data_IF_459375322670
#
_entry.id   IF_459375322670
#
_cell.length_a   1.000
_cell.length_b   1.000
_cell.length_c   1.000
_cell.angle_alpha   90.00
_cell.angle_beta   90.00
_cell.angle_gamma   90.00
#
_symmetry.space_group_name_H-M   'P 1'
#
loop_
_entity.id
_entity.type
_entity.pdbx_description
1 polymer ?
#
# COMPACT_ATOMS: atom_id res chain seq x y z
N UNK A 1 14.96 34.59 30.12
CA UNK A 1 13.66 34.61 29.37
C UNK A 1 14.63 34.56 27.97
N UNK A 2 13.96 33.52 26.70
CA UNK A 2 13.62 34.03 25.73
C UNK A 2 13.36 32.62 25.45
N UNK A 3 11.57 32.38 24.86
CA UNK A 3 11.32 30.62 24.39
C UNK A 3 11.37 31.02 22.96
N UNK A 4 11.93 29.87 22.30
CA UNK A 4 11.63 29.40 20.93
C UNK A 4 10.65 28.60 20.81
N UNK A 5 9.66 28.32 20.30
CA UNK A 5 8.09 27.29 20.38
C UNK A 5 9.12 26.23 18.94
N UNK A 6 9.16 24.37 19.00
CA UNK A 6 9.61 23.68 18.13
C UNK A 6 8.30 23.47 17.34
N UNK A 7 7.99 23.61 15.95
CA UNK A 7 6.86 23.18 15.15
C UNK A 7 6.94 22.21 14.70
N UNK A 8 6.38 20.88 14.71
CA UNK A 8 6.25 19.66 14.41
C UNK A 8 5.56 19.79 13.03
N UNK A 9 6.48 19.78 11.95
CA UNK A 9 5.64 19.73 10.57
C UNK A 9 5.47 18.02 10.37
N UNK A 10 4.92 17.42 10.07
CA UNK A 10 4.65 16.38 8.99
C UNK A 10 4.46 17.01 7.51
N UNK A 11 5.57 16.88 6.83
CA UNK A 11 5.50 16.96 5.16
C UNK A 11 5.18 15.88 4.69
N UNK A 12 3.86 15.53 4.70
CA UNK A 12 2.74 15.24 3.57
C UNK A 12 2.90 15.66 2.18
N UNK A 13 3.16 14.62 0.85
CA UNK A 13 3.22 15.47 -0.14
C UNK A 13 2.29 16.15 -0.61
N UNK A 14 2.32 17.49 -0.71
CA UNK A 14 1.28 18.62 -1.61
C UNK A 14 1.61 18.29 -2.76
N UNK A 15 0.35 17.32 -3.59
CA UNK A 15 0.22 17.38 -4.80
C UNK A 15 -0.57 18.63 -4.78
N UNK A 16 -0.09 20.16 -5.89
CA UNK A 16 -0.22 21.26 -5.74
C UNK A 16 -1.60 20.88 -6.49
N UNK A 17 -2.96 21.24 -6.12
CA UNK A 17 -4.03 22.03 -6.84
C UNK A 17 -3.90 23.19 -6.87
N UNK A 18 -2.98 23.86 -7.98
CA UNK A 18 -3.46 25.11 -9.04
C UNK A 18 -5.03 25.24 -8.90
N UNK A 19 -5.47 26.22 -7.87
CA UNK A 19 -6.93 26.98 -8.71
C UNK A 19 -6.78 28.09 -9.59
N UNK A 20 -7.18 28.04 -11.03
CA UNK A 20 -7.37 29.29 -11.47
C UNK A 20 -8.56 29.77 -11.33
N UNK A 21 -8.72 30.98 -10.77
CA UNK A 21 -10.25 31.64 -11.11
C UNK A 21 -10.70 32.32 -11.97
N UNK A 22 -11.75 32.30 -11.98
CA UNK A 22 -12.49 32.68 -13.13
C UNK A 22 -13.92 32.61 -12.70
N UNK A 23 -14.44 33.80 -12.03
CA UNK A 23 -15.35 34.06 -11.23
C UNK A 23 -16.27 34.20 -12.72
N UNK A 24 -17.52 33.42 -12.64
CA UNK A 24 -18.66 34.16 -13.44
C UNK A 24 -20.08 33.64 -12.93
N UNK A 25 -20.84 34.66 -12.17
CA UNK A 25 -22.11 34.74 -11.31
C UNK A 25 -23.45 34.25 -12.28
N UNK A 26 -23.76 33.23 -11.80
CA UNK A 26 -25.45 33.09 -12.38
C UNK A 26 -25.91 33.15 -11.05
N UNK A 27 -27.29 33.57 -10.76
CA UNK A 27 -28.62 33.66 -9.97
C UNK A 27 -28.89 32.21 -10.60
N UNK A 28 -29.05 31.87 -9.11
CA UNK A 28 -30.06 30.98 -8.75
C UNK A 28 -30.81 30.74 -7.59
N UNK A 29 -32.23 30.69 -7.57
CA UNK A 29 -33.08 31.02 -6.39
C UNK A 29 -33.32 29.78 -5.68
N UNK A 30 -33.86 30.59 -4.37
CA UNK A 30 -34.42 30.10 -2.89
C UNK A 30 -35.11 28.51 -3.16
N UNK A 31 -34.54 27.67 -3.13
CA UNK A 31 -35.48 26.84 -2.80
C UNK A 31 -34.94 25.85 -0.52
N UNK A 32 -36.27 26.50 0.30
CA UNK A 32 -35.82 25.69 1.12
C UNK A 32 -35.85 24.23 1.31
N UNK A 33 -35.32 23.36 1.81
CA UNK A 33 -35.47 21.96 1.87
C UNK A 33 -35.60 21.77 3.31
N UNK A 34 -36.65 20.96 3.87
CA UNK A 34 -36.82 20.86 5.16
C UNK A 34 -36.18 19.34 5.41
N UNK A 35 -35.71 19.46 6.76
CA UNK A 35 -35.29 18.43 7.17
C UNK A 35 -36.63 17.02 7.22
N UNK A 36 -35.43 16.17 6.95
CA UNK A 36 -35.66 14.56 8.20
C UNK A 36 -35.02 13.38 6.86
N UNK A 37 -33.85 12.99 6.96
CA UNK A 37 -33.31 11.47 6.22
C UNK A 37 -33.55 10.30 7.33
N UNK A 38 -34.55 9.46 6.79
CA UNK A 38 -34.62 8.25 8.07
C UNK A 38 -33.54 7.63 7.60
N UNK A 39 -32.57 7.13 8.75
CA UNK A 39 -31.34 6.35 8.71
C UNK A 39 -32.05 5.05 8.06
N UNK A 40 -31.63 4.63 7.08
CA UNK A 40 -31.99 3.38 6.47
C UNK A 40 -30.76 2.38 6.75
N UNK A 41 -30.93 1.86 7.48
CA UNK A 41 -29.87 0.18 8.11
C UNK A 41 -29.99 -0.59 6.99
N UNK A 42 -28.75 -0.30 5.99
CA UNK A 42 -28.39 -1.45 4.87
C UNK A 42 -28.19 -2.49 5.50
N UNK A 43 -28.75 -3.83 5.10
CA UNK A 43 -28.54 -5.13 5.38
C UNK A 43 -26.83 -5.03 5.47
N UNK A 44 -26.29 -6.38 6.21
CA UNK A 44 -25.04 -6.63 6.13
C UNK A 44 -24.59 -7.10 4.59
N UNK A 45 -23.72 -6.36 4.37
CA UNK A 45 -23.48 -7.31 2.87
C UNK A 45 -23.46 -8.98 2.52
N UNK A 46 -23.99 -9.77 2.29
CA UNK A 46 -23.68 -10.64 2.25
C UNK A 46 -22.00 -11.47 1.74
N UNK A 47 -21.36 -12.41 2.04
CA UNK A 47 -20.72 -12.55 1.41
C UNK A 47 -20.27 -12.59 0.04
N UNK A 48 -21.28 -13.00 -0.97
CA UNK A 48 -21.16 -13.01 -2.41
C UNK A 48 -21.61 -11.36 -2.89
N UNK A 49 -22.26 -10.50 -2.13
CA UNK A 49 -21.64 -9.39 -2.35
C UNK A 49 -20.54 -9.01 -1.97
N UNK A 50 -19.76 -9.11 -1.01
CA UNK A 50 -18.20 -8.60 -0.66
C UNK A 50 -17.56 -9.12 -1.70
N UNK A 51 -17.60 -10.07 -2.40
CA UNK A 51 -16.90 -10.80 -3.27
C UNK A 51 -17.03 -9.82 -4.52
N UNK A 52 -18.60 -10.18 -4.93
CA UNK A 52 -18.86 -8.69 -6.63
C UNK A 52 -17.81 -7.81 -6.33
N UNK A 53 -17.93 -7.23 -5.02
CA UNK A 53 -17.62 -6.06 -5.40
C UNK A 53 -16.10 -5.44 -5.23
N UNK A 54 -15.65 -6.70 -4.74
CA UNK A 54 -13.61 -6.77 -4.46
C UNK A 54 -13.76 -7.50 -6.03
N UNK A 55 -14.28 -8.05 -7.01
CA UNK A 55 -13.55 -8.08 -7.97
C UNK A 55 -13.97 -6.46 -8.92
N UNK A 56 -15.86 -6.07 -9.01
CA UNK A 56 -15.92 -4.59 -9.50
C UNK A 56 -14.47 -3.76 -9.35
N UNK A 57 -14.41 -3.50 -8.20
CA UNK A 57 -13.45 -2.53 -7.92
C UNK A 57 -11.87 -2.73 -8.47
N UNK A 58 -11.80 -3.95 -8.49
CA UNK A 58 -10.34 -4.83 -9.40
C UNK A 58 -10.73 -3.99 -10.64
N UNK A 59 -11.66 -4.78 -11.43
CA UNK A 59 -11.79 -4.39 -12.63
C UNK A 59 -11.84 -3.29 -13.57
N UNK A 60 -12.33 -2.24 -12.36
CA UNK A 60 -11.94 -1.04 -13.13
C UNK A 60 -10.80 -0.76 -13.18
N UNK A 61 -10.22 -1.14 -12.37
CA UNK A 61 -7.84 -0.58 -12.33
C UNK A 61 -7.59 -1.37 -13.36
N UNK A 62 -7.70 -3.16 -13.54
CA UNK A 62 -6.91 -3.69 -14.26
C UNK A 62 -7.76 -4.28 -15.80
N UNK A 63 -8.82 -3.67 -15.73
CA UNK A 63 -9.78 -4.20 -16.91
C UNK A 63 -10.76 -5.31 -16.37
N UNK A 64 -11.26 -6.01 -17.57
CA UNK A 64 -11.98 -7.50 -17.52
C UNK A 64 -11.43 -7.93 -17.50
N UNK A 65 -11.07 -8.92 -16.14
CA UNK A 65 -10.05 -10.09 -15.98
C UNK A 65 -10.50 -11.39 -15.83
N UNK A 66 -11.71 -11.44 -15.50
CA UNK A 66 -12.87 -12.42 -15.30
C UNK A 66 -13.04 -13.58 -16.38
N UNK A 67 -12.96 -12.93 -17.68
CA UNK A 67 -13.46 -13.26 -18.76
C UNK A 67 -13.09 -14.83 -19.00
N UNK A 68 -12.09 -15.34 -18.24
CA UNK A 68 -11.54 -16.85 -18.41
C UNK A 68 -12.22 -17.53 -17.64
N UNK A 69 -13.14 -17.31 -17.01
CA UNK A 69 -14.46 -18.28 -16.17
C UNK A 69 -15.71 -18.53 -17.32
N UNK A 70 -15.62 -17.83 -17.88
CA UNK A 70 -16.37 -18.72 -19.41
C UNK A 70 -15.61 -19.05 -20.02
N UNK A 71 -13.86 -18.97 -20.19
CA UNK A 71 -13.38 -19.82 -21.25
C UNK A 71 -13.00 -21.21 -20.91
N UNK A 72 -13.09 -22.52 -22.20
CA UNK A 72 -12.87 -23.53 -22.17
C UNK A 72 -11.59 -24.03 -21.44
N UNK A 73 -10.25 -22.71 -21.93
CA UNK A 73 -9.48 -22.68 -21.07
C UNK A 73 -8.67 -21.94 -19.93
N UNK A 74 -9.43 -21.75 -18.77
CA UNK A 74 -9.19 -20.71 -17.61
C UNK A 74 -7.90 -20.62 -17.47
N UNK A 75 -6.50 -21.46 -17.64
CA UNK A 75 -5.54 -21.53 -17.36
C UNK A 75 -4.41 -20.30 -18.63
N UNK A 76 -4.80 -21.32 -19.70
CA UNK A 76 -4.34 -20.73 -20.98
C UNK A 76 -4.65 -18.83 -21.34
N UNK A 77 -5.80 -18.66 -21.14
CA UNK A 77 -6.39 -16.85 -20.80
C UNK A 77 -5.70 -16.29 -19.72
N UNK A 78 -5.64 -16.40 -18.42
CA UNK A 78 -4.62 -15.93 -17.30
C UNK A 78 -3.32 -15.78 -17.44
N UNK A 79 -2.90 -16.90 -18.30
CA UNK A 79 -1.49 -16.71 -18.80
C UNK A 79 -1.15 -15.75 -20.08
N UNK A 80 -2.20 -15.98 -20.86
CA UNK A 80 -2.02 -14.65 -21.89
C UNK A 80 -2.32 -13.19 -21.37
N UNK A 81 -3.00 -12.89 -20.23
CA UNK A 81 -3.58 -11.89 -19.59
C UNK A 81 -2.14 -10.55 -19.43
N UNK A 82 -2.75 -9.45 -20.02
CA UNK A 82 -1.98 -8.48 -19.62
C UNK A 82 -2.36 -7.33 -18.90
N UNK A 83 -1.65 -6.73 -17.44
CA UNK A 83 -2.96 -5.50 -17.58
C UNK A 83 -2.63 -4.73 -18.18
N UNK A 84 -3.52 -3.48 -18.23
CA UNK A 84 -3.98 -2.69 -19.38
C UNK A 84 -2.80 -1.40 -18.57
N UNK A 85 -2.62 -0.48 -19.76
CA UNK A 85 -2.00 0.69 -19.21
C UNK A 85 -2.87 1.74 -19.05
N UNK A 86 -4.39 1.10 -19.57
CA UNK A 86 -5.29 2.31 -19.59
C UNK A 86 -6.68 1.18 -19.06
N UNK A 87 -7.86 1.33 -17.96
CA UNK A 87 -7.58 2.38 -17.29
C UNK A 87 -5.97 2.31 -15.98
N UNK A 88 -5.54 1.07 -16.05
CA UNK A 88 -4.30 0.92 -15.30
C UNK A 88 -4.12 1.42 -13.83
N UNK A 89 -3.18 1.47 -13.30
CA UNK A 89 -3.15 1.61 -11.82
C UNK A 89 -2.40 2.85 -11.51
N UNK A 90 -2.95 3.96 -12.72
CA UNK A 90 -2.55 5.62 -12.69
C UNK A 90 -1.72 6.42 -12.45
N UNK A 91 -0.50 5.52 -13.58
CA UNK A 91 1.24 5.57 -13.27
C UNK A 91 1.57 6.18 -14.72
N UNK A 92 2.85 5.60 -14.92
CA UNK A 92 3.74 5.87 -15.99
C UNK A 92 3.21 4.63 -16.82
N UNK A 93 2.82 4.48 -18.00
CA UNK A 93 2.80 3.24 -18.91
C UNK A 93 1.55 2.17 -17.80
N UNK A 94 0.25 2.80 -17.24
CA UNK A 94 -0.42 2.46 -16.34
C UNK A 94 -0.01 1.83 -15.15
N UNK A 95 0.90 1.83 -14.67
CA UNK A 95 1.75 1.11 -13.83
C UNK A 95 2.59 1.65 -12.51
N UNK A 96 1.89 1.65 -11.07
CA UNK A 96 2.45 2.55 -10.31
C UNK A 96 2.44 1.70 -8.62
N UNK A 97 3.42 1.38 -8.13
CA UNK A 97 4.31 0.63 -8.05
C UNK A 97 3.31 0.19 -5.86
N UNK A 98 2.71 0.97 -5.47
CA UNK A 98 1.92 0.96 -4.57
C UNK A 98 0.77 -0.21 -4.97
N UNK A 99 -0.41 0.24 -6.09
CA UNK A 99 -1.43 0.23 -6.18
C UNK A 99 -1.21 -1.35 -6.89
N UNK A 100 -0.02 -1.32 -7.77
CA UNK A 100 0.01 -3.12 -7.98
C UNK A 100 0.54 -3.92 -7.00
N UNK A 101 1.05 -3.43 -5.81
CA UNK A 101 1.45 -4.30 -4.91
C UNK A 101 0.15 -4.74 -4.24
N UNK A 102 -1.04 -3.66 -4.14
CA UNK A 102 -2.56 -4.12 -3.38
C UNK A 102 -2.91 -4.94 -4.49
N UNK A 103 -2.60 -4.86 -5.77
CA UNK A 103 -3.46 -5.80 -6.89
C UNK A 103 -2.78 -7.25 -6.72
N UNK A 104 -1.88 -7.20 -6.77
CA UNK A 104 -0.83 -8.60 -6.54
C UNK A 104 -1.61 -9.55 -5.24
N UNK A 105 -1.60 -8.97 -3.92
CA UNK A 105 -2.20 -9.11 -2.57
C UNK A 105 -3.86 -9.78 -3.05
N UNK A 106 -4.60 -8.42 -3.92
CA UNK A 106 -5.94 -8.25 -3.61
C UNK A 106 -6.19 -9.83 -5.33
N UNK A 107 -5.51 -10.29 -5.61
CA UNK A 107 -5.40 -11.34 -7.05
C UNK A 107 -5.29 -12.73 -5.93
N UNK A 108 -4.19 -12.85 -5.00
CA UNK A 108 -4.23 -13.58 -4.09
C UNK A 108 -4.88 -14.04 -3.25
N UNK A 109 -6.18 -12.85 -2.59
CA UNK A 109 -6.73 -12.76 -1.78
C UNK A 109 -7.83 -13.79 -2.86
N UNK A 110 -7.76 -13.30 -4.01
CA UNK A 110 -9.45 -13.72 -4.64
C UNK A 110 -8.91 -15.15 -4.89
N UNK A 111 -8.21 -15.71 -5.27
CA UNK A 111 -7.45 -17.08 -5.51
C UNK A 111 -8.04 -18.35 -4.45
N UNK A 112 -7.47 -17.84 -3.61
CA UNK A 112 -8.05 -18.20 -2.45
C UNK A 112 -9.39 -18.59 -2.13
N UNK A 113 -10.05 -17.05 -1.71
CA UNK A 113 -11.39 -16.83 -1.50
C UNK A 113 -12.32 -17.41 -2.49
N UNK A 114 -12.08 -17.88 -3.61
CA UNK A 114 -12.54 -18.88 -4.82
C UNK A 114 -12.37 -19.69 -4.91
N UNK A 115 -11.15 -20.63 -4.43
CA UNK A 115 -10.66 -21.71 -4.90
C UNK A 115 -10.19 -21.80 -6.41
N UNK A 116 -9.52 -20.89 -6.61
CA UNK A 116 -10.39 -20.81 -8.40
C UNK A 116 -8.28 -19.96 -8.71
N UNK A 117 -7.58 -21.47 -8.93
CA UNK A 117 -6.23 -21.03 -9.21
C UNK A 117 -5.75 -19.64 -10.40
N UNK A 118 -6.66 -19.51 -11.18
CA UNK A 118 -5.91 -18.50 -12.60
C UNK A 118 -5.94 -17.10 -11.50
N UNK A 119 -6.72 -16.74 -11.07
CA UNK A 119 -5.95 -15.65 -10.31
C UNK A 119 -4.88 -15.45 -9.59
N UNK A 120 -4.13 -16.55 -9.20
CA UNK A 120 -2.59 -16.87 -9.38
C UNK A 120 -1.80 -16.26 -10.64
N UNK A 121 -2.26 -17.09 -10.91
CA UNK A 121 -1.74 -16.79 -12.70
C UNK A 121 -1.63 -15.17 -13.10
N UNK A 122 -2.67 -14.88 -12.53
CA UNK A 122 -2.83 -12.77 -12.96
C UNK A 122 -2.10 -12.53 -12.05
N UNK A 123 -2.02 -12.63 -10.88
CA UNK A 123 -0.94 -11.87 -9.97
C UNK A 123 0.47 -11.95 -10.66
N UNK A 124 0.61 -13.18 -10.95
CA UNK A 124 1.80 -13.90 -11.43
C UNK A 124 2.63 -12.82 -12.64
N UNK A 125 1.49 -12.38 -13.62
CA UNK A 125 1.54 -11.71 -14.91
C UNK A 125 1.23 -10.04 -14.57
N UNK A 126 1.14 -9.56 -13.59
CA UNK A 126 1.02 -8.62 -12.72
C UNK A 126 2.31 -8.26 -12.28
N UNK A 127 2.94 -9.45 -12.08
CA UNK A 127 4.51 -8.94 -11.30
C UNK A 127 5.54 -8.92 -12.69
N UNK A 128 5.27 -10.11 -13.19
CA UNK A 128 6.40 -10.04 -14.56
C UNK A 128 5.96 -8.49 -15.17
N UNK A 129 4.80 -8.12 -15.38
CA UNK A 129 4.17 -6.57 -16.28
C UNK A 129 5.06 -5.52 -15.45
N UNK A 130 5.23 -5.38 -14.15
CA UNK A 130 5.43 -4.20 -13.13
C UNK A 130 7.02 -4.17 -12.85
N UNK A 131 8.10 -5.54 -12.86
CA UNK A 131 9.35 -6.11 -13.33
C UNK A 131 9.42 -5.28 -14.84
N UNK A 132 9.10 -5.87 -15.44
CA UNK A 132 9.13 -5.22 -16.97
C UNK A 132 8.75 -3.65 -17.70
N UNK A 133 8.04 -3.09 -16.93
CA UNK A 133 7.28 -1.38 -16.64
C UNK A 133 8.66 -0.86 -15.81
N UNK A 134 8.70 -1.17 -14.60
CA UNK A 134 9.26 -0.17 -13.52
C UNK A 134 10.73 -0.73 -12.94
N UNK A 135 11.15 -1.68 -13.38
CA UNK A 135 12.19 -1.84 -13.40
C UNK A 135 13.16 -1.87 -14.79
N UNK A 136 12.65 -0.54 -15.47
CA UNK A 136 13.58 -0.85 -16.68
C UNK A 136 13.64 1.10 -16.39
N UNK A 137 14.09 1.57 -17.77
CA UNK A 137 14.49 3.44 -17.65
C UNK A 137 12.92 3.39 -18.13
N UNK A 138 12.63 4.84 -18.17
CA UNK A 138 11.26 5.63 -18.31
C UNK A 138 11.06 5.12 -20.06
N UNK A 139 12.31 5.16 -20.74
CA UNK A 139 11.95 4.81 -22.67
C UNK A 139 11.96 3.41 -22.51
N UNK A 140 11.77 2.42 -21.54
CA UNK A 140 11.77 1.17 -21.97
C UNK A 140 12.99 0.83 -22.04
N UNK A 141 14.54 1.18 -22.68
CA UNK A 141 15.02 0.97 -23.87
C UNK A 141 16.12 0.13 -22.70
N UNK A 142 16.37 0.03 -21.32
CA UNK A 142 17.20 -0.30 -20.63
C UNK A 142 16.57 -1.13 -19.07
N UNK A 143 17.17 -2.20 -18.49
CA UNK A 143 16.84 -2.20 -17.31
C UNK A 143 17.52 -1.38 -16.47
N UNK A 144 16.52 -0.69 -15.16
CA UNK A 144 17.67 -0.34 -14.23
C UNK A 144 18.83 -0.47 -14.13
N UNK A 145 20.01 0.89 -13.89
CA UNK A 145 21.54 0.22 -13.13
C UNK A 145 21.81 -1.20 -12.25
N UNK A 146 22.53 -1.24 -12.81
CA UNK A 146 22.62 -2.83 -11.66
C UNK A 146 21.77 -4.36 -12.33
N UNK A 147 20.31 -3.50 -12.55
CA UNK A 147 19.84 -4.98 -12.97
C UNK A 147 20.16 -5.88 -14.09
N UNK A 148 19.81 -7.04 -14.71
CA UNK A 148 20.04 -7.98 -15.89
C UNK A 148 18.77 -8.51 -16.10
N UNK A 149 18.26 -9.17 -16.89
CA UNK A 149 16.81 -10.11 -17.40
C UNK A 149 17.18 -11.51 -16.12
N UNK A 150 18.52 -11.72 -15.98
CA UNK A 150 18.26 -12.75 -14.45
C UNK A 150 18.02 -12.53 -13.51
N UNK A 151 18.84 -10.97 -13.05
CA UNK A 151 18.30 -10.88 -11.76
C UNK A 151 17.93 -9.21 -11.76
N UNK A 152 16.59 -9.00 -12.15
CA UNK A 152 15.56 -8.03 -13.08
C UNK A 152 15.41 -6.78 -11.72
N UNK A 153 15.53 -7.39 -10.46
CA UNK A 153 15.40 -6.34 -9.46
C UNK A 153 16.69 -5.94 -8.62
N UNK A 154 17.78 -5.97 -8.99
CA UNK A 154 19.06 -5.31 -8.53
C UNK A 154 19.73 -4.03 -8.48
N UNK A 155 18.58 -3.22 -9.70
CA UNK A 155 18.64 -1.93 -9.87
C UNK A 155 17.53 -1.26 -8.97
N UNK A 156 16.92 -1.58 -8.29
CA UNK A 156 15.48 -1.51 -7.76
C UNK A 156 13.97 -1.82 -8.49
N UNK A 157 13.40 -0.63 -8.36
CA UNK A 157 12.34 -0.69 -8.87
C UNK A 157 11.69 0.75 -8.82
N UNK A 158 11.58 1.54 -10.02
CA UNK A 158 10.36 3.06 -10.01
C UNK A 158 9.26 2.87 -9.49
N UNK A 159 8.76 3.96 -8.81
CA UNK A 159 7.17 4.29 -8.12
C UNK A 159 6.51 4.01 -9.77
N UNK A 160 6.69 5.04 -10.64
CA UNK A 160 5.71 4.96 -11.45
C UNK A 160 4.85 6.26 -12.08
N UNK A 161 5.56 7.42 -10.98
CA UNK A 161 4.85 8.45 -11.64
C UNK A 161 4.73 9.09 -12.93
N UNK A 162 3.95 9.79 -13.52
CA UNK A 162 3.82 10.57 -14.79
C UNK A 162 5.01 11.37 -14.85
N UNK A 163 5.38 12.33 -13.64
CA UNK A 163 6.16 12.96 -14.42
C UNK A 163 7.94 12.69 -13.49
N UNK A 164 8.65 12.88 -14.83
CA UNK A 164 10.57 12.43 -14.12
C UNK A 164 10.60 13.17 -13.31
N UNK A 165 11.84 12.46 -12.27
CA UNK A 165 12.73 13.03 -11.25
C UNK A 165 13.47 14.18 -11.98
N UNK A 166 13.29 14.21 -13.26
CA UNK A 166 13.86 15.50 -13.67
C UNK A 166 13.18 17.01 -14.25
N UNK A 167 11.75 16.47 -14.38
CA UNK A 167 10.90 17.22 -14.50
C UNK A 167 10.27 18.19 -12.85
N UNK A 168 10.31 17.04 -11.81
CA UNK A 168 9.98 16.96 -10.68
C UNK A 168 10.73 16.33 -9.95
N UNK A 169 12.02 16.88 -8.94
CA UNK A 169 12.88 15.78 -8.55
C UNK A 169 12.27 15.22 -6.75
N UNK A 170 11.28 16.60 -6.09
CA UNK A 170 10.64 15.82 -5.21
C UNK A 170 9.69 14.86 -5.27
N UNK A 171 8.46 15.01 -6.20
CA UNK A 171 7.49 14.58 -6.75
C UNK A 171 7.43 14.10 -7.64
N UNK A 172 8.22 14.00 -8.52
CA UNK A 172 8.49 13.08 -9.59
C UNK A 172 8.67 11.52 -9.12
N UNK A 173 9.09 10.68 -10.37
CA UNK A 173 9.52 9.61 -10.30
C UNK A 173 11.11 9.30 -9.97
N UNK A 174 10.84 8.43 -9.20
CA UNK A 174 11.98 7.87 -8.30
C UNK A 174 11.97 6.17 -7.60
N UNK A 175 12.84 5.99 -6.96
CA UNK A 175 12.73 4.81 -5.60
C UNK A 175 12.27 5.42 -4.28
N UNK A 176 11.10 4.59 -4.10
CA UNK A 176 10.98 5.04 -2.85
C UNK A 176 10.71 3.78 -1.86
N UNK A 177 11.35 4.31 -0.79
CA UNK A 177 11.45 2.65 0.36
C UNK A 177 9.93 2.03 0.71
N UNK A 178 9.34 3.10 0.97
CA UNK A 178 8.10 2.69 2.08
C UNK A 178 7.26 1.28 0.82
N UNK A 179 7.60 2.04 -0.76
CA UNK A 179 6.41 1.42 -1.85
C UNK A 179 7.19 0.01 -2.20
N UNK A 180 8.84 0.13 -2.22
CA UNK A 180 9.56 -1.13 -2.49
C UNK A 180 9.31 -1.88 -1.38
N UNK A 181 9.16 -1.47 -0.08
CA UNK A 181 9.07 -2.63 0.99
C UNK A 181 7.72 -3.13 0.91
N UNK A 182 6.69 -2.41 0.55
CA UNK A 182 5.20 -3.22 0.42
C UNK A 182 5.12 -4.08 -0.80
N UNK A 183 6.07 -3.66 -2.18
CA UNK A 183 6.16 -4.35 -2.97
C UNK A 183 6.92 -5.47 -2.52
N UNK A 184 8.25 -5.64 -2.11
CA UNK A 184 8.77 -6.85 -1.47
C UNK A 184 7.82 -7.70 -0.71
N UNK A 185 6.96 -7.37 -0.01
CA UNK A 185 5.65 -8.10 1.01
C UNK A 185 4.84 -8.53 0.05
N UNK A 186 4.13 -8.18 -1.41
CA UNK A 186 3.74 -8.57 -2.21
C UNK A 186 4.02 -10.38 -2.76
N UNK A 187 5.70 -9.90 -3.49
CA UNK A 187 6.45 -10.99 -4.09
C UNK A 187 6.63 -11.87 -2.61
N UNK A 188 6.70 -11.58 -1.41
CA UNK A 188 6.69 -13.09 -0.62
C UNK A 188 5.20 -13.75 -0.30
N UNK A 189 3.99 -12.81 -0.28
CA UNK A 189 2.87 -13.27 -0.16
C UNK A 189 2.32 -14.58 -1.37
N UNK A 190 3.22 -13.65 -2.50
CA UNK A 190 3.06 -14.40 -4.08
C UNK A 190 3.95 -15.80 -3.37
N UNK A 191 5.19 -15.35 -2.96
CA UNK A 191 5.81 -17.06 -2.77
C UNK A 191 5.49 -17.79 -1.73
N UNK A 192 4.30 -17.05 -0.75
CA UNK A 192 4.12 -18.48 -0.04
C UNK A 192 2.48 -18.95 -0.74
N UNK A 193 1.54 -18.01 -1.34
CA UNK A 193 0.32 -18.48 -2.03
C UNK A 193 0.78 -19.85 -3.56
N UNK A 194 2.03 -19.53 -3.86
CA UNK A 194 2.63 -20.54 -4.93
C UNK A 194 3.05 -21.16 -4.71
N UNK A 195 4.00 -21.65 -3.42
CA UNK A 195 5.04 -22.41 -3.34
C UNK A 195 6.64 -22.26 -3.57
N UNK A 196 6.01 -21.26 -5.25
CA UNK A 196 7.07 -21.42 -5.99
C UNK A 196 8.56 -20.04 -5.19
N UNK A 197 9.84 -20.68 -4.91
CA UNK A 197 10.88 -20.29 -4.98
C UNK A 197 11.38 -18.91 -5.20
N UNK A 198 10.93 -18.73 -6.54
CA UNK A 198 11.44 -17.82 -7.44
C UNK A 198 11.07 -16.47 -6.84
N UNK A 199 9.84 -16.59 -6.04
CA UNK A 199 9.17 -14.95 -5.49
C UNK A 199 9.75 -14.66 -4.30
N UNK A 200 10.76 -15.50 -3.39
CA UNK A 200 11.30 -15.37 -2.11
C UNK A 200 12.21 -14.63 -2.52
N UNK A 201 12.73 -15.03 -3.41
CA UNK A 201 13.93 -14.94 -4.03
C UNK A 201 14.31 -13.80 -4.88
N UNK A 202 13.37 -13.54 -5.22
CA UNK A 202 13.27 -11.77 -6.10
C UNK A 202 12.99 -10.81 -4.88
N UNK A 203 12.37 -11.22 -3.89
CA UNK A 203 11.81 -9.77 -2.92
C UNK A 203 13.42 -9.95 -2.23
N UNK A 204 14.42 -10.94 -1.42
CA UNK A 204 15.43 -10.63 -0.76
C UNK A 204 15.96 -10.23 -2.12
N UNK A 205 16.74 -10.19 -3.37
CA UNK A 205 17.15 -9.90 -4.20
C UNK A 205 16.88 -7.73 -4.16
N UNK A 206 15.35 -7.91 -4.07
CA UNK A 206 15.18 -6.48 -4.13
C UNK A 206 15.43 -5.48 -2.95
N UNK A 207 15.63 -6.54 -1.53
CA UNK A 207 15.91 -5.98 -0.32
C UNK A 207 17.36 -5.26 -0.31
N UNK A 208 18.06 -6.58 -0.04
CA UNK A 208 19.66 -6.58 -0.56
C UNK A 208 19.92 -5.22 -1.78
N UNK A 209 19.35 -5.10 -2.67
CA UNK A 209 19.66 -4.02 -3.26
C UNK A 209 19.65 -2.57 -3.24
N UNK A 210 18.24 -2.54 -2.54
CA UNK A 210 18.18 -1.30 -2.39
C UNK A 210 18.08 -0.64 -0.75
N UNK A 211 18.77 -1.58 0.29
CA UNK A 211 18.45 -1.43 1.71
C UNK A 211 19.47 -0.43 1.84
N UNK A 212 20.73 -0.28 1.16
CA UNK A 212 22.42 0.23 1.81
C UNK A 212 21.97 1.75 0.89
N UNK A 213 21.10 1.87 -0.06
CA UNK A 213 20.52 3.30 -0.62
C UNK A 213 19.73 4.01 -0.04
N UNK A 214 19.02 3.40 0.88
CA UNK A 214 17.84 4.56 1.42
C UNK A 214 18.23 4.30 3.33
N UNK A 215 19.78 4.12 3.69
CA UNK A 215 20.38 4.05 4.76
C UNK A 215 21.19 5.16 4.97
N UNK A 216 21.42 6.21 5.70
CA UNK A 216 22.41 6.88 5.98
C UNK A 216 23.15 6.61 7.03
N UNK A 217 24.68 6.07 7.05
CA UNK A 217 25.14 5.63 8.17
C UNK A 217 26.25 6.36 8.75
N UNK A 218 26.23 6.49 9.80
CA UNK A 218 27.51 7.40 10.62
C UNK A 218 28.91 7.20 10.32
N UNK A 219 29.46 8.35 10.23
CA UNK A 219 30.98 8.29 9.48
C UNK A 219 31.87 7.28 10.29
N UNK A 220 31.44 7.21 11.67
CA UNK A 220 32.55 6.74 12.31
C UNK A 220 32.31 5.63 12.79
N UNK A 221 31.28 4.78 13.11
CA UNK A 221 30.75 3.82 13.65
C UNK A 221 30.25 2.79 12.60
N UNK A 222 29.48 3.38 11.37
CA UNK A 222 29.27 2.68 10.12
C UNK A 222 27.76 2.48 10.70
N UNK A 223 26.99 2.60 11.90
CA UNK A 223 25.93 2.34 12.32
C UNK A 223 24.83 3.08 11.41
N UNK A 224 23.55 2.34 11.23
CA UNK A 224 22.18 3.15 10.66
C UNK A 224 21.75 4.33 11.62
N UNK A 225 21.78 5.89 11.35
CA UNK A 225 21.53 6.93 11.94
C UNK A 225 20.13 7.07 11.31
N UNK A 226 20.47 7.08 9.91
CA UNK A 226 18.16 7.73 9.60
C UNK A 226 18.27 6.93 8.22
N UNK A 227 16.82 7.46 7.76
CA UNK A 227 16.94 6.82 6.59
C UNK A 227 16.49 8.23 5.40
N UNK A 228 16.04 7.73 4.52
CA UNK A 228 15.95 8.78 3.30
C UNK A 228 14.58 8.50 2.63
N UNK A 229 13.48 9.05 2.22
CA UNK A 229 12.61 8.70 1.87
C UNK A 229 12.51 8.77 0.10
N UNK A 230 13.22 8.99 -0.85
CA UNK A 230 12.99 9.19 -1.52
C UNK A 230 15.01 9.40 -2.53
N UNK A 231 14.88 8.13 -3.21
CA UNK A 231 15.99 7.96 -3.83
C UNK A 231 16.01 8.36 -5.79
N UNK A 232 16.87 8.78 -6.51
CA UNK A 232 16.73 8.96 -7.87
C UNK A 232 16.23 7.62 -8.19
N UNK A 233 15.87 7.31 -9.65
CA UNK A 233 15.43 5.82 -10.37
C UNK A 233 16.64 4.65 -10.39
N UNK A 234 18.20 5.58 -10.31
CA UNK A 234 19.39 5.13 -10.74
C UNK A 234 19.88 4.39 -9.51
N UNK A 235 19.00 5.22 -8.30
CA UNK A 235 19.48 4.98 -6.27
C UNK A 235 21.54 5.52 -6.53
N UNK A 236 21.31 6.36 -7.29
CA UNK A 236 22.50 7.31 -7.07
C UNK A 236 22.74 8.73 -6.54
N UNK A 237 21.31 8.99 -6.09
CA UNK A 237 21.01 10.51 -5.17
C UNK A 237 19.82 10.49 -4.61
N UNK A 238 20.21 11.33 -3.34
CA UNK A 238 19.10 11.55 -2.72
C UNK A 238 18.54 12.53 -2.92
N UNK A 239 17.07 12.44 -3.29
CA UNK A 239 16.10 13.14 -3.21
C UNK A 239 15.40 13.84 -2.60
N UNK A 240 14.88 13.29 -1.79
CA UNK A 240 14.17 13.49 -0.47
C UNK A 240 14.99 13.05 0.83
N UNK A 241 15.44 13.90 1.60
CA UNK A 241 16.61 13.34 2.64
C UNK A 241 15.69 13.43 3.80
N UNK A 242 14.50 13.27 3.97
CA UNK A 242 13.51 13.30 5.01
C UNK A 242 13.07 11.46 5.04
N UNK A 243 12.49 11.00 6.29
CA UNK A 243 12.21 9.70 6.41
C UNK A 243 10.96 9.42 6.72
N UNK A 244 10.20 8.88 6.32
CA UNK A 244 8.37 8.12 6.89
C UNK A 244 8.45 7.78 8.24
N UNK A 245 7.47 8.22 9.12
CA UNK A 245 7.21 8.28 10.43
C UNK A 245 7.56 6.37 10.58
N UNK A 246 6.47 5.70 9.43
CA UNK A 246 6.56 4.43 9.63
C UNK A 246 7.76 3.36 9.27
N UNK A 247 8.76 4.17 8.28
CA UNK A 247 9.38 3.38 7.15
C UNK A 247 10.40 2.25 8.00
N UNK A 248 11.35 3.04 9.02
CA UNK A 248 11.84 2.00 9.77
C UNK A 248 11.11 0.33 10.12
N UNK A 249 9.90 0.58 10.90
CA UNK A 249 9.11 0.01 11.30
C UNK A 249 8.27 -0.94 10.09
N UNK A 250 8.37 -0.27 8.81
CA UNK A 250 8.05 -1.57 8.22
C UNK A 250 8.87 -2.36 7.60
N UNK A 251 10.38 -1.35 7.18
CA UNK A 251 11.31 -2.31 7.00
C UNK A 251 11.65 -3.46 7.87
N UNK A 252 11.80 -3.26 9.15
CA UNK A 252 11.87 -4.07 10.00
C UNK A 252 11.10 -5.07 10.43
N UNK A 253 9.78 -5.08 10.11
CA UNK A 253 8.74 -6.69 9.53
C UNK A 253 9.15 -6.88 8.30
N UNK A 254 9.05 -6.06 7.41
CA UNK A 254 8.70 -7.07 6.32
C UNK A 254 10.12 -7.79 5.95
N UNK A 255 11.28 -7.27 6.49
CA UNK A 255 12.54 -7.96 5.93
C UNK A 255 12.40 -9.30 7.02
N UNK A 256 12.22 -8.87 8.06
CA UNK A 256 11.85 -10.64 8.95
C UNK A 256 10.63 -11.39 8.22
N UNK A 257 9.77 -11.42 8.02
CA UNK A 257 9.00 -11.79 6.86
C UNK A 257 9.88 -12.24 5.80
N UNK A 258 10.66 -11.52 4.91
CA UNK A 258 11.38 -12.27 3.78
C UNK A 258 12.29 -13.01 4.60
N UNK A 259 12.88 -12.95 5.74
CA UNK A 259 14.25 -14.18 6.31
C UNK A 259 13.38 -14.72 6.67
N UNK A 260 12.01 -14.90 7.06
CA UNK A 260 11.29 -16.02 7.42
C UNK A 260 11.04 -17.32 6.73
N UNK A 261 10.48 -16.96 5.82
CA UNK A 261 10.30 -17.54 4.13
C UNK A 261 10.88 -17.65 3.28
N UNK A 262 12.03 -17.03 3.43
CA UNK A 262 13.60 -17.61 2.39
C UNK A 262 13.92 -18.90 3.12
N UNK A 263 14.09 -18.52 4.79
CA UNK A 263 14.27 -20.00 5.83
C UNK A 263 14.08 -21.26 5.30
N UNK A 264 12.06 -20.83 5.33
CA UNK A 264 11.14 -22.22 5.08
C UNK A 264 11.22 -22.15 3.89
N UNK A 265 11.30 -21.86 2.65
CA UNK A 265 11.76 -21.90 1.62
C UNK A 265 12.65 -22.96 1.03
N UNK A 266 14.05 -22.73 0.97
CA UNK A 266 15.28 -22.41 0.94
C UNK A 266 16.35 -23.05 1.81
N UNK A 267 15.82 -23.01 3.22
CA UNK A 267 17.29 -23.29 4.05
C UNK A 267 17.46 -22.35 4.78
N UNK A 268 17.91 -22.17 6.07
CA UNK A 268 18.78 -21.22 6.70
C UNK A 268 20.01 -21.33 6.25
N UNK A 269 21.02 -20.00 6.41
CA UNK A 269 20.35 -18.83 7.20
C UNK A 269 19.79 -18.11 6.24
N UNK A 270 18.95 -17.13 6.82
CA UNK A 270 17.88 -16.43 6.26
C UNK A 270 18.93 -15.06 5.74
N UNK A 271 19.16 -14.71 4.66
CA UNK A 271 20.44 -13.76 4.14
C UNK A 271 19.51 -12.22 4.54
N UNK A 272 19.25 -12.18 5.69
CA UNK A 272 19.06 -10.34 6.16
C UNK A 272 19.15 -9.47 7.59
N UNK A 273 19.90 -10.45 8.21
CA UNK A 273 20.38 -9.91 9.19
C UNK A 273 20.59 -8.69 9.47
N UNK A 274 21.57 -8.69 8.90
CA UNK A 274 22.21 -6.89 9.07
C UNK A 274 21.36 -6.09 8.69
N UNK A 275 20.02 -6.17 7.58
CA UNK A 275 19.31 -5.46 7.35
C UNK A 275 18.33 -4.99 8.44
N UNK A 276 18.45 -6.00 8.83
CA UNK A 276 16.94 -5.85 9.88
C UNK A 276 17.66 -5.75 11.22
N UNK A 277 18.81 -5.32 11.63
CA UNK A 277 19.73 -4.98 12.75
C UNK A 277 19.73 -3.62 12.51
N UNK A 278 19.88 -2.67 11.14
CA UNK A 278 19.70 -1.57 11.25
C UNK A 278 18.39 -0.77 11.34
N UNK A 279 17.05 -1.48 10.73
CA UNK A 279 16.11 -1.09 11.17
C UNK A 279 15.60 -1.25 12.73
N UNK A 280 16.69 -1.89 13.58
CA UNK A 280 15.87 -1.94 14.79
C UNK A 280 16.81 -0.95 15.70
N UNK A 281 17.68 -0.62 15.51
CA UNK A 281 18.65 0.60 15.51
C UNK A 281 17.77 1.72 15.52
N UNK A 282 17.23 2.14 14.04
CA UNK A 282 16.35 3.17 13.58
C UNK A 282 14.98 3.02 14.02
N UNK A 283 14.46 2.14 14.38
CA UNK A 283 13.27 2.05 15.74
C UNK A 283 13.38 2.75 16.89
N UNK A 284 14.51 2.05 17.50
CA UNK A 284 14.74 2.68 18.72
C UNK A 284 15.21 4.41 18.94
N UNK A 285 15.46 5.03 18.13
CA UNK A 285 15.39 6.73 18.12
C UNK A 285 14.42 7.30 18.72
N UNK A 286 14.89 8.34 19.57
CA UNK A 286 13.80 9.29 20.16
C UNK A 286 12.90 9.67 19.14
N UNK A 287 11.34 9.53 19.70
CA UNK A 287 10.52 10.21 18.95
C UNK A 287 9.85 9.32 17.36
N UNK A 288 10.72 7.97 17.25
CA UNK A 288 10.15 7.20 16.34
C UNK A 288 8.74 5.84 17.01
N UNK A 289 8.37 5.69 16.59
CA UNK A 289 7.14 4.76 16.94
C UNK A 289 5.77 5.48 17.80
N UNK A 290 5.54 5.97 17.00
CA UNK A 290 4.63 6.96 17.55
C UNK A 290 3.37 6.72 17.08
N UNK A 291 2.30 6.98 17.30
CA UNK A 291 0.71 7.22 16.81
C UNK A 291 0.56 8.15 15.91
N UNK A 292 0.30 7.53 14.90
CA UNK A 292 -0.34 8.99 13.45
C UNK A 292 -1.69 9.20 13.54
N UNK A 293 -2.18 10.23 13.58
CA UNK A 293 -3.51 11.03 12.80
C UNK A 293 -4.00 10.81 11.42
N UNK A 294 -2.91 10.37 10.90
CA UNK A 294 -2.94 10.40 9.20
C UNK A 294 -3.86 9.26 9.23
N UNK A 295 -4.62 8.84 8.33
CA UNK A 295 -5.94 7.57 8.56
C UNK A 295 -4.59 6.05 7.79
N UNK A 296 -4.04 6.44 6.64
CA UNK A 296 -3.13 5.88 6.28
C UNK A 296 -2.01 5.46 6.76
N UNK A 297 -1.34 6.02 7.16
CA UNK A 297 -0.38 6.20 8.66
C UNK A 297 -0.79 5.03 9.86
N UNK A 298 -1.96 5.53 10.10
CA UNK A 298 -2.40 4.69 11.10
C UNK A 298 -2.81 3.10 10.70
N UNK A 299 -3.40 3.36 9.50
CA UNK A 299 -3.86 1.73 9.01
C UNK A 299 -2.65 0.67 8.92
N UNK A 300 -1.36 1.45 8.23
CA UNK A 300 -0.25 0.75 8.00
C UNK A 300 0.57 0.38 9.23
N UNK A 301 0.85 1.25 9.75
CA UNK A 301 1.24 0.78 11.41
C UNK A 301 0.47 -0.06 12.23
N UNK A 302 -0.74 -0.39 12.20
CA UNK A 302 -1.71 -1.19 12.67
C UNK A 302 -1.21 -2.44 12.09
N UNK A 303 -1.14 -2.62 10.76
CA UNK A 303 -1.41 -3.84 9.78
C UNK A 303 0.37 -4.23 9.47
N UNK A 304 1.21 -3.59 10.10
CA UNK A 304 2.63 -4.05 10.74
C UNK A 304 2.66 -4.59 12.09
N UNK A 305 1.89 -4.21 13.31
CA UNK A 305 1.90 -4.46 14.01
C UNK A 305 1.61 -6.00 14.34
N UNK A 306 0.55 -6.16 13.59
CA UNK A 306 -0.10 -7.53 13.94
C UNK A 306 0.49 -8.51 13.60
N UNK A 307 1.56 -8.87 12.57
CA UNK A 307 2.35 -9.62 13.13
C UNK A 307 3.49 -10.20 13.74
N UNK A 308 3.59 -9.62 14.91
CA UNK A 308 5.01 -9.58 16.17
C UNK A 308 3.83 -8.74 17.22
N UNK A 309 2.25 -8.99 17.29
CA UNK A 309 1.34 -8.92 18.47
C UNK A 309 1.94 -8.87 19.81
N UNK A 310 2.87 -9.99 20.10
CA UNK A 310 3.26 -10.30 21.07
C UNK A 310 4.37 -9.78 21.58
N UNK A 311 5.00 -8.73 20.86
CA UNK A 311 6.29 -7.61 21.23
C UNK A 311 6.08 -6.99 21.46
N UNK A 312 6.75 -6.01 22.84
CA UNK A 312 6.20 -5.10 23.17
C UNK A 312 5.94 -3.83 22.55
N UNK A 313 6.56 -3.83 21.49
CA UNK A 313 7.05 -2.58 20.31
C UNK A 313 5.33 -2.70 19.29
N UNK A 314 5.51 -3.58 19.32
CA UNK A 314 4.29 -3.64 18.58
C UNK A 314 2.76 -4.05 19.41
N UNK A 315 3.05 -4.20 20.09
CA UNK A 315 1.89 -4.07 21.53
C UNK A 315 1.49 -2.96 21.79
N UNK A 316 2.11 -2.36 21.94
CA UNK A 316 1.97 -1.24 22.62
C UNK A 316 1.85 0.59 21.11
N UNK A 317 2.40 0.30 20.16
CA UNK A 317 2.01 0.69 18.90
C UNK A 317 0.43 0.56 18.28
N UNK A 318 0.50 -0.69 18.20
CA UNK A 318 -0.67 -1.06 17.81
C UNK A 318 -2.20 -0.82 18.85
N UNK A 319 -1.85 -0.81 20.15
CA UNK A 319 -2.86 -0.68 21.31
C UNK A 319 -3.48 0.84 21.42
N UNK A 320 -2.35 1.45 21.30
CA UNK A 320 -2.66 3.16 20.75
C UNK A 320 -3.14 3.44 19.96
N UNK A 321 -2.31 3.14 18.28
CA UNK A 321 -3.30 3.38 17.56
C UNK A 321 -4.63 2.32 16.88
N UNK A 322 -5.16 1.83 17.80
CA UNK A 322 -6.36 1.57 18.21
C UNK A 322 -7.33 2.41 18.29
N UNK A 323 -7.11 2.96 19.71
CA UNK A 323 -7.40 3.92 20.57
C UNK A 323 -7.90 5.28 19.50
N UNK A 324 -7.22 5.70 18.97
CA UNK A 324 -6.84 6.59 17.80
C UNK A 324 -7.34 6.44 16.37
N UNK A 325 -7.60 4.76 15.76
CA UNK A 325 -8.48 4.51 14.53
C UNK A 325 -10.25 5.19 15.07
N UNK A 326 -10.58 4.38 16.35
CA UNK A 326 -11.88 4.84 16.97
C UNK A 326 -12.19 6.26 16.87
N UNK A 327 -11.41 6.75 17.42
CA UNK A 327 -11.18 8.34 17.33
C UNK A 327 -11.62 8.80 15.73
N UNK A 328 -11.07 8.49 14.82
CA UNK A 328 -10.75 9.18 13.75
C UNK A 328 -12.06 8.51 12.71
N UNK A 329 -12.31 7.06 13.02
CA UNK A 329 -13.59 6.81 12.30
C UNK A 329 -14.86 6.95 13.01
N UNK A 330 -14.77 7.85 14.24
CA UNK A 330 -16.16 7.82 14.61
C UNK A 330 -16.95 8.61 13.45
N UNK A 331 -18.19 8.22 13.42
CA UNK A 331 -19.07 8.79 12.84
C UNK A 331 -19.78 10.26 12.83
N UNK A 332 -19.75 10.84 14.13
CA UNK A 332 -20.28 11.55 14.65
C UNK A 332 -19.28 12.58 14.63
N UNK A 333 -18.11 12.70 15.17
CA UNK A 333 -17.22 13.64 15.62
C UNK A 333 -15.59 13.41 15.08
N UNK A 334 -15.28 12.60 13.89
CA UNK A 334 -14.11 11.92 13.58
C UNK A 334 -13.93 12.59 12.27
N UNK A 335 -13.30 12.00 11.63
CA UNK A 335 -12.73 12.26 10.01
C UNK A 335 -14.11 11.77 9.41
N UNK A 336 -14.64 10.45 9.48
CA UNK A 336 -15.54 9.59 8.79
C UNK A 336 -17.41 10.75 9.02
N UNK A 337 -17.09 11.45 10.25
CA UNK A 337 -18.66 12.84 10.16
C UNK A 337 -18.04 13.65 9.17
N UNK A 338 -17.39 13.79 8.84
CA UNK A 338 -16.99 15.16 7.30
C UNK A 338 -18.17 14.83 5.77
N UNK A 339 -17.94 15.58 5.24
CA UNK A 339 -18.18 15.63 3.34
C UNK A 339 -17.51 15.36 2.70
N UNK A 340 -17.78 14.24 1.92
CA UNK A 340 -16.99 13.45 1.12
C UNK A 340 -15.70 13.99 0.30
N UNK A 341 -15.95 15.75 -0.13
CA UNK A 341 -14.91 16.42 -0.54
C UNK A 341 -13.69 16.58 0.50
N UNK A 342 -13.87 16.63 1.56
CA UNK A 342 -13.16 16.89 3.17
C UNK A 342 -12.17 15.70 3.63
N UNK A 343 -12.57 14.17 2.72
CA UNK A 343 -12.20 12.92 3.22
C UNK A 343 -11.28 12.58 1.91
N UNK A 344 -10.55 11.23 2.34
CA UNK A 344 -9.88 10.60 1.28
C UNK A 344 -9.73 9.33 1.03
N UNK A 345 -10.58 8.72 0.17
CA UNK A 345 -11.10 7.39 0.51
C UNK A 345 -9.20 5.96 0.45
N UNK A 346 -8.67 6.41 0.15
CA UNK A 346 -7.28 5.42 -0.01
C UNK A 346 -6.66 5.39 1.44
N UNK A 347 -6.97 6.58 2.34
CA UNK A 347 -6.73 6.55 3.33
C UNK A 347 -7.43 6.16 4.79
N UNK A 348 -8.46 6.35 4.59
CA UNK A 348 -9.47 5.61 5.04
C UNK A 348 -9.95 4.56 4.84
N UNK A 349 -9.58 3.54 3.53
CA UNK A 349 -9.38 2.24 3.28
C UNK A 349 -7.92 1.26 4.17
N UNK A 350 -6.62 2.60 4.30
CA UNK A 350 -5.91 2.05 4.88
C UNK A 350 -6.19 2.03 6.42
N UNK A 351 -6.66 2.34 6.79
CA UNK A 351 -6.87 2.79 8.82
C UNK A 351 -8.12 1.10 8.62
N UNK A 352 -9.09 1.20 7.58
CA UNK A 352 -9.62 0.08 7.52
C UNK A 352 -9.25 -1.43 7.79
N UNK A 353 -8.48 -1.48 6.62
CA UNK A 353 -7.20 -2.62 6.37
C UNK A 353 -6.50 -2.61 7.44
N UNK A 354 -5.67 -2.14 8.39
CA UNK A 354 -4.95 -2.07 9.57
C UNK A 354 -5.96 -2.03 10.75
N UNK A 355 -7.08 -1.81 10.69
CA UNK A 355 -8.05 -1.92 12.10
C UNK A 355 -8.37 -3.34 12.09
N UNK A 356 -8.92 -3.98 11.04
CA UNK A 356 -9.12 -5.14 10.56
C UNK A 356 -7.97 -6.71 10.39
N UNK A 357 -6.86 -5.96 10.47
CA UNK A 357 -5.45 -7.31 10.76
C UNK A 357 -5.38 -7.20 11.91
N UNK A 358 -5.33 -6.21 12.75
CA UNK A 358 -4.87 -5.92 13.92
C UNK A 358 -6.14 -6.33 15.22
N UNK A 359 -7.33 -5.65 15.13
CA UNK A 359 -8.00 -6.69 15.88
C UNK A 359 -9.69 -5.71 15.74
N UNK A 360 -10.25 -5.45 14.89
CA UNK A 360 -11.53 -4.84 14.86
C UNK A 360 -12.38 -6.53 15.35
N UNK A 361 -11.88 -7.26 15.46
CA UNK A 361 -12.96 -9.26 15.59
C UNK A 361 -13.57 -8.83 17.11
N UNK A 362 -12.91 -8.73 17.92
CA UNK A 362 -13.53 -8.52 19.68
C UNK A 362 -14.30 -6.99 19.85
N UNK A 363 -14.49 -6.46 19.03
CA UNK A 363 -14.59 -4.96 19.09
C UNK A 363 -15.74 -4.39 18.19
N UNK A 364 -17.37 -4.45 18.39
CA UNK A 364 -18.42 -4.47 17.69
C UNK A 364 -18.25 -2.98 16.94
N UNK A 365 -18.19 -2.17 17.93
CA UNK A 365 -18.15 -0.16 17.72
C UNK A 365 -17.28 -0.15 16.16
N UNK A 366 -15.67 -0.67 16.32
CA UNK A 366 -14.98 -0.80 15.47
C UNK A 366 -15.35 -1.63 14.18
N UNK A 367 -15.81 -2.67 14.58
CA UNK A 367 -16.80 -2.78 13.21
C UNK A 367 -17.48 -2.36 12.62
N UNK A 368 -18.45 -1.76 12.98
CA UNK A 368 -19.68 -1.35 12.87
C UNK A 368 -19.07 0.50 12.30
N UNK A 369 -18.41 1.03 12.64
CA UNK A 369 -17.31 2.32 12.03
C UNK A 369 -16.63 1.96 10.56
N UNK A 370 -15.99 0.57 10.72
CA UNK A 370 -15.47 0.07 9.39
C UNK A 370 -16.21 -0.29 8.48
N UNK A 371 -17.81 -0.98 8.55
CA UNK A 371 -18.72 -1.09 7.51
C UNK A 371 -19.03 0.71 7.10
N UNK A 372 -19.49 1.30 7.95
CA UNK A 372 -19.91 2.65 8.01
C UNK A 372 -18.61 3.43 6.75
N UNK A 373 -17.62 3.68 7.08
CA UNK A 373 -16.73 3.87 6.27
C UNK A 373 -16.32 2.99 4.55
N UNK A 374 -16.34 1.73 4.73
CA UNK A 374 -16.83 1.34 3.62
C UNK A 374 -18.22 1.43 2.73
N UNK A 375 -18.92 1.71 3.68
CA UNK A 375 -20.58 2.12 3.26
C UNK A 375 -20.62 3.80 2.47
N UNK A 376 -20.20 4.64 3.02
CA UNK A 376 -20.01 6.13 2.16
C UNK A 376 -19.32 5.71 1.55
N UNK A 377 -17.93 5.38 1.26
CA UNK A 377 -17.32 5.09 0.02
C UNK A 377 -17.85 4.60 -0.88
N UNK A 378 -18.53 3.57 -0.59
CA UNK A 378 -19.28 3.25 -2.16
C UNK A 378 -19.96 3.64 -2.70
N UNK A 379 -21.01 4.95 -2.13
CA UNK A 379 -22.20 5.90 -3.14
C UNK A 379 -21.09 7.14 -3.06
N UNK A 380 -19.86 7.40 -2.67
CA UNK A 380 -19.19 8.44 -3.40
C UNK A 380 -17.48 7.98 -4.05
N UNK A 381 -17.27 6.87 -4.51
CA UNK A 381 -15.99 6.61 -4.76
C UNK A 381 -16.12 7.15 -6.40
N UNK A 382 -16.68 6.81 -6.88
CA UNK A 382 -16.89 7.58 -8.58
C UNK A 382 -16.96 8.80 -8.78
N UNK A 383 -17.65 9.71 -8.06
CA UNK A 383 -18.04 11.07 -8.37
C UNK A 383 -16.81 11.93 -7.17
N UNK A 384 -16.47 11.40 -6.18
CA UNK A 384 -15.60 12.31 -5.22
C UNK A 384 -14.44 11.86 -4.59
N UNK A 385 -13.39 11.10 -6.25
CA UNK A 385 -12.57 10.76 -5.41
C UNK A 385 -11.93 11.33 -7.17
N UNK A 386 -10.54 12.06 -6.74
CA UNK A 386 -9.65 12.93 -7.91
C UNK A 386 -9.43 11.70 -9.14
N UNK A 387 -9.40 11.78 -10.15
CA UNK A 387 -9.19 10.34 -11.50
C UNK A 387 -7.58 9.70 -10.52
N UNK A 388 -6.72 10.49 -10.32
CA UNK A 388 -5.76 10.02 -10.24
C UNK A 388 -5.28 9.23 -9.04
N UNK A 389 -5.88 9.87 -7.71
CA UNK A 389 -6.35 8.51 -7.02
C UNK A 389 -7.19 7.43 -7.05
N UNK A 390 -8.16 7.44 -8.02
CA UNK A 390 -9.15 6.91 -8.13
C UNK A 390 -8.41 4.98 -8.31
N UNK A 391 -7.67 4.63 -9.23
CA UNK A 391 -7.05 3.36 -8.68
C UNK A 391 -6.78 2.56 -7.33
N UNK A 392 -5.81 3.61 -7.24
CA UNK A 392 -5.38 3.63 -6.03
C UNK A 392 -6.73 3.04 -4.13
N UNK A 393 -7.32 4.00 -4.85
CA UNK A 393 -8.86 3.82 -3.59
C UNK A 393 -9.17 2.66 -4.00
N UNK A 394 -9.57 2.20 -5.52
CA UNK A 394 -9.89 1.09 -5.85
C UNK A 394 -9.72 -0.76 -4.79
N UNK A 395 -8.18 -0.22 -5.14
CA UNK A 395 -7.45 -1.63 -4.94
C UNK A 395 -7.70 -2.01 -3.33
N UNK A 396 -7.52 -0.66 -2.53
CA UNK A 396 -7.56 -0.66 -1.36
C UNK A 396 -8.78 -0.66 -0.72
N UNK A 397 -9.91 -0.26 -1.86
CA UNK A 397 -11.26 -0.75 -0.97
C UNK A 397 -11.76 -1.99 -1.19
N UNK A 398 -11.09 -2.85 -1.93
CA UNK A 398 -11.00 -3.80 -2.40
C UNK A 398 -9.97 -5.01 -0.63
N UNK A 399 -8.90 -4.67 -0.40
CA UNK A 399 -8.31 -4.84 0.64
C UNK A 399 -9.45 -4.75 1.89
N UNK A 400 -9.49 -3.31 2.06
CA UNK A 400 -10.30 -2.82 3.13
C UNK A 400 -11.60 -3.71 3.64
N UNK A 401 -12.45 -4.08 2.39
CA UNK A 401 -13.69 -4.86 2.19
C UNK A 401 -12.84 -6.51 2.71
N UNK A 402 -11.54 -7.17 2.24
CA UNK A 402 -11.29 -8.64 2.65
C UNK A 402 -10.19 -8.34 2.76
N UNK A 403 -9.27 -7.98 3.69
CA UNK A 403 -7.74 -8.03 4.11
C UNK A 403 -6.95 -9.46 3.28
N UNK A 404 -7.91 -10.49 3.50
CA UNK A 404 -6.82 -11.81 2.72
C UNK A 404 -5.75 -11.83 3.19
N UNK A 405 -4.37 -11.82 1.90
CA UNK A 405 -3.10 -11.81 2.05
C UNK A 405 -2.39 -11.07 2.51
N UNK A 406 -2.95 -9.90 2.96
CA UNK A 406 -2.59 -9.09 4.02
C UNK A 406 -2.44 -9.84 5.28
N UNK A 407 -3.52 -10.52 5.82
CA UNK A 407 -3.43 -10.76 7.18
C UNK A 407 -2.47 -12.04 7.82
N UNK A 408 -1.98 -12.14 8.70
CA UNK A 408 -1.07 -12.83 9.37
C UNK A 408 -1.68 -14.50 9.18
N UNK A 409 -0.88 -15.53 8.79
CA UNK A 409 -1.50 -17.26 9.10
C UNK A 409 -2.57 -17.26 7.64
N UNK A 410 -2.73 -16.01 6.89
CA UNK A 410 -3.71 -16.26 6.14
C UNK A 410 -3.48 -17.07 5.12
N UNK A 411 -2.15 -17.13 4.38
CA UNK A 411 -1.84 -18.24 3.82
C UNK A 411 -1.06 -19.94 4.31
N UNK A 412 -1.27 -19.57 5.22
CA UNK A 412 -0.57 -20.73 6.16
C UNK A 412 0.90 -20.53 6.99
N UNK A 413 1.62 -21.55 7.77
CA UNK A 413 2.58 -20.97 7.91
C UNK A 413 3.80 -20.79 7.31
N UNK A 414 4.64 -19.81 7.33
CA UNK A 414 5.97 -19.65 6.43
C UNK A 414 6.96 -18.33 7.39
#
# INVERSE_FOLDING_TARGET
>A
MNRFPYISQSITTKISVKRHPLILRHHISQYRFSKSRPTMTMPIPTPNERIRRFKEALSIVYGPFDNFLSSPDPEAFASSWTPPSSPGAGGHLGRYLWTDAFGVINFITLSKELSCPPYLTLAKRLVTTVHDTLGKTRDQTSRLPGATDAEPLKGGLRIGKLHSEAEDPRDGDGQYHHYLTLWMFALNRLALATGEKQWSLLAVQLAKAVHNRFIVRNKSNHHAERMVWKMSTDLSRVLVPTEGHLDAATGFVVYRLLQRTAEYMHGPPGDLVPEIADYRLLMGREGKMRVSNDCLDLGMGLWICHFFRDEDWARTLGSQSLEVGKILLDGKRGIASREANRRLAFREFGACLGLRCYGCGADGELKESVKGVLEFWQQYLEDSTDEDLKPISLVMYAAAGIPGAFEDGYLGRG
#
